data_IF_559890143048
#
_entry.id   IF_559890143048
#
_cell.length_a   1.000
_cell.length_b   1.000
_cell.length_c   1.000
_cell.angle_alpha   90.00
_cell.angle_beta   90.00
_cell.angle_gamma   90.00
#
_symmetry.space_group_name_H-M   'P 1'
#
loop_
_entity.id
_entity.type
_entity.pdbx_description
1 polymer ?
#
# COMPACT_ATOMS: atom_id res chain seq x y z
N UNK A 1 28.71 0.62 -33.40
CA UNK A 1 26.95 0.36 -33.12
C UNK A 1 26.82 0.21 -31.86
N UNK A 2 26.59 0.80 -31.03
CA UNK A 2 26.52 0.61 -29.77
C UNK A 2 25.15 0.08 -29.16
N UNK A 3 25.30 -1.28 -28.66
CA UNK A 3 24.15 -2.00 -28.00
C UNK A 3 23.86 -1.47 -27.15
N UNK A 4 22.89 -1.00 -26.53
CA UNK A 4 22.05 -0.14 -25.66
C UNK A 4 21.72 -1.27 -24.93
N UNK A 5 21.97 -1.99 -24.04
CA UNK A 5 21.19 -2.72 -23.16
C UNK A 5 20.18 -2.05 -22.24
N UNK A 6 19.14 -2.02 -23.05
CA UNK A 6 17.78 -1.27 -22.10
C UNK A 6 17.77 -3.12 -20.99
N UNK A 7 18.24 -2.50 -19.78
CA UNK A 7 17.77 -3.18 -18.62
C UNK A 7 16.26 -3.33 -18.00
N UNK A 8 15.07 -4.01 -19.33
CA UNK A 8 14.27 -4.47 -18.79
C UNK A 8 13.98 -4.36 -17.22
N UNK A 9 13.28 -3.62 -16.37
CA UNK A 9 12.97 -3.88 -15.53
C UNK A 9 11.96 -4.97 -14.82
N UNK A 10 11.87 -5.98 -14.52
CA UNK A 10 10.48 -7.04 -14.80
C UNK A 10 9.38 -6.56 -13.56
N UNK A 11 8.72 -6.37 -13.92
CA UNK A 11 7.23 -5.51 -13.70
C UNK A 11 6.05 -6.73 -13.27
N UNK A 12 5.93 -6.20 -11.75
CA UNK A 12 4.38 -7.19 -11.48
C UNK A 12 3.36 -6.43 -11.55
N UNK A 13 1.82 -7.33 -12.33
CA UNK A 13 0.78 -6.51 -12.04
C UNK A 13 0.25 -6.39 -11.04
N UNK A 14 -0.77 -5.09 -10.66
CA UNK A 14 -1.34 -4.33 -9.54
C UNK A 14 -2.48 -5.24 -9.91
N UNK A 15 -3.06 -6.34 -10.39
CA UNK A 15 -4.43 -6.50 -11.02
C UNK A 15 -5.59 -5.54 -11.35
N UNK A 16 -4.94 -4.69 -11.71
CA UNK A 16 -5.66 -3.38 -12.34
C UNK A 16 -5.52 -2.71 -13.66
N UNK A 17 -5.36 -3.38 -14.51
CA UNK A 17 -4.44 -3.43 -15.92
C UNK A 17 -4.62 -2.02 -16.30
N UNK A 18 -6.00 -1.22 -15.77
CA UNK A 18 -5.61 0.47 -15.87
C UNK A 18 -4.94 1.53 -15.18
N UNK A 19 -4.71 0.52 -13.93
CA UNK A 19 -3.69 1.15 -12.93
C UNK A 19 -2.51 1.03 -13.27
N UNK A 20 -2.23 -0.33 -14.09
CA UNK A 20 -0.64 -0.55 -14.16
C UNK A 20 -0.03 -0.10 -15.57
N UNK A 21 -1.16 0.39 -16.19
CA UNK A 21 -0.61 1.33 -17.80
C UNK A 21 0.01 2.97 -16.90
N UNK A 22 -0.88 3.21 -15.47
CA UNK A 22 -0.26 4.65 -14.93
C UNK A 22 0.99 4.74 -14.48
N UNK A 23 2.06 3.54 -14.01
CA UNK A 23 3.03 2.79 -13.77
C UNK A 23 4.04 1.91 -14.84
N UNK A 24 3.62 2.12 -16.30
CA UNK A 24 4.97 1.72 -16.91
C UNK A 24 4.45 0.30 -17.07
N UNK A 25 3.05 -0.98 -16.90
CA UNK A 25 3.11 -2.27 -16.66
C UNK A 25 3.25 -2.83 -15.60
N UNK A 26 3.13 -2.28 -14.47
CA UNK A 26 2.89 -2.87 -13.07
C UNK A 26 4.21 -2.37 -12.14
N UNK A 27 4.21 -2.81 -10.73
CA UNK A 27 5.36 -2.48 -9.86
C UNK A 27 6.42 -3.02 -9.99
N UNK A 28 7.87 -2.41 -10.30
CA UNK A 28 8.84 -3.14 -10.46
C UNK A 28 9.21 -4.08 -9.39
N UNK A 29 9.61 -5.47 -9.81
CA UNK A 29 9.74 -6.99 -9.29
C UNK A 29 10.77 -6.14 -7.82
N UNK A 30 10.29 -6.83 -6.64
CA UNK A 30 11.16 -6.51 -5.50
C UNK A 30 11.00 -5.41 -4.60
N UNK A 31 10.16 -4.85 -5.08
CA UNK A 31 9.71 -3.35 -4.55
C UNK A 31 8.99 -3.78 -2.92
N UNK A 32 9.32 -2.56 -2.13
CA UNK A 32 8.15 -2.14 -1.09
C UNK A 32 7.23 -1.25 -1.54
N UNK A 33 6.15 -1.40 -1.49
CA UNK A 33 5.51 -0.21 -2.01
C UNK A 33 4.29 0.35 -0.44
N UNK A 34 4.55 1.32 -0.33
CA UNK A 34 3.54 2.00 0.82
C UNK A 34 2.15 1.95 0.45
N UNK A 35 0.86 1.90 0.63
CA UNK A 35 0.12 2.02 0.38
C UNK A 35 -0.79 2.89 1.92
N UNK A 36 -1.10 4.03 1.51
CA UNK A 36 -1.42 5.26 2.56
C UNK A 36 -2.79 5.85 2.37
N UNK A 37 -3.42 6.01 3.25
CA UNK A 37 -4.69 6.94 3.63
C UNK A 37 -5.49 6.18 4.75
N UNK A 38 -6.61 6.95 4.49
CA UNK A 38 -7.63 6.88 5.98
C UNK A 38 -8.25 5.78 5.86
N UNK A 39 -8.87 4.60 7.08
CA UNK A 39 -9.93 3.79 6.99
C UNK A 39 -10.78 4.04 6.15
N UNK A 40 -11.03 2.71 5.05
CA UNK A 40 -12.24 2.42 3.84
C UNK A 40 -11.99 3.23 3.29
N UNK A 41 -10.51 3.64 2.43
CA UNK A 41 -10.75 4.20 1.30
C UNK A 41 -10.11 3.71 0.25
N UNK A 42 -9.98 2.12 0.28
CA UNK A 42 -9.60 0.91 -0.59
C UNK A 42 -8.58 0.13 -0.79
N UNK A 43 -7.59 0.07 0.49
CA UNK A 43 -6.23 -0.10 0.95
C UNK A 43 -6.41 -1.65 0.66
N UNK A 44 -6.75 -2.10 1.07
CA UNK A 44 -7.53 -3.83 1.59
C UNK A 44 -7.51 -4.03 -0.17
N UNK A 45 -8.83 -3.83 -0.39
CA UNK A 45 -9.46 -4.03 -1.53
C UNK A 45 -8.30 -4.10 -2.81
N UNK A 46 -7.42 -2.52 -2.96
CA UNK A 46 -6.59 -2.91 -3.59
C UNK A 46 -5.26 -4.08 -3.53
N UNK A 47 -4.91 -4.49 -2.37
CA UNK A 47 -4.00 -5.35 -2.16
C UNK A 47 -4.33 -6.55 -2.18
N UNK A 48 -5.90 -6.56 -2.37
CA UNK A 48 -6.80 -8.05 -3.01
C UNK A 48 -6.79 -8.41 -4.25
N UNK A 49 -6.83 -7.21 -5.08
CA UNK A 49 -6.31 -7.34 -6.49
C UNK A 49 -4.74 -7.77 -6.81
N UNK A 50 -3.85 -7.01 -5.78
CA UNK A 50 -2.41 -7.62 -6.31
C UNK A 50 -2.25 -9.36 -5.49
N UNK A 51 -3.11 -9.84 -4.69
CA UNK A 51 -2.56 -11.39 -4.04
C UNK A 51 -3.62 -11.94 -5.18
N UNK A 52 -4.59 -11.48 -5.65
CA UNK A 52 -5.62 -12.31 -6.71
C UNK A 52 -4.43 -12.74 -7.82
N UNK A 53 -4.39 -11.62 -8.61
CA UNK A 53 -3.29 -11.49 -9.79
C UNK A 53 -2.30 -12.51 -9.56
N UNK A 54 -1.55 -12.55 -7.89
CA UNK A 54 -0.72 -13.38 -8.10
C UNK A 54 -0.99 -14.74 -8.53
N UNK A 55 -1.72 -14.97 -7.55
CA UNK A 55 -2.45 -16.30 -7.99
C UNK A 55 -2.98 -16.99 -9.01
N UNK A 56 -3.53 -16.13 -9.72
CA UNK A 56 -4.01 -16.05 -11.34
C UNK A 56 -2.55 -16.51 -12.34
N UNK A 57 -1.47 -16.37 -11.54
CA UNK A 57 -0.04 -15.81 -12.47
C UNK A 57 1.05 -16.94 -11.78
N UNK A 58 0.20 -18.16 -10.74
CA UNK A 58 0.90 -18.97 -9.54
C UNK A 58 2.17 -17.95 -9.15
N UNK A 59 1.91 -17.14 -9.06
CA UNK A 59 3.14 -16.43 -7.43
C UNK A 59 2.41 -16.84 -6.12
N UNK A 60 3.44 -17.40 -5.34
CA UNK A 60 3.36 -17.37 -4.16
C UNK A 60 2.79 -16.25 -3.33
N UNK A 61 1.70 -15.97 -2.69
CA UNK A 61 0.78 -15.33 -2.20
C UNK A 61 1.22 -15.34 -1.12
N UNK A 62 1.34 -14.25 -0.03
CA UNK A 62 1.42 -14.31 1.54
C UNK A 62 0.50 -12.98 2.24
N UNK A 63 -0.56 -13.01 2.85
CA UNK A 63 -1.02 -11.86 3.00
C UNK A 63 -1.64 -11.85 4.80
N UNK A 64 -0.34 -11.06 5.16
CA UNK A 64 -0.64 -10.44 6.65
C UNK A 64 -1.80 -10.00 7.13
N UNK A 65 -2.80 -10.71 7.41
CA UNK A 65 -3.20 -9.41 8.24
C UNK A 65 -3.45 -9.09 9.99
N UNK A 66 -3.51 -7.28 10.44
CA UNK A 66 -3.67 -6.80 11.48
C UNK A 66 -5.03 -6.32 11.97
N UNK A 67 -5.90 -5.95 11.35
CA UNK A 67 -7.04 -5.43 12.05
C UNK A 67 -8.56 -6.19 11.52
N UNK A 68 -8.11 -7.39 10.31
CA UNK A 68 -9.09 -7.90 10.25
C UNK A 68 -8.56 -9.83 10.51
N UNK A 69 -9.74 -10.76 10.64
CA UNK A 69 -9.59 -11.87 10.54
C UNK A 69 -9.26 -12.36 9.27
N UNK A 70 -8.54 -13.94 9.39
CA UNK A 70 -8.36 -14.51 7.91
C UNK A 70 -9.55 -14.53 7.26
N UNK A 71 -10.85 -15.16 7.86
CA UNK A 71 -11.74 -15.17 7.22
C UNK A 71 -12.60 -13.92 6.36
N UNK A 72 -12.18 -12.83 7.56
CA UNK A 72 -12.85 -11.44 7.14
C UNK A 72 -12.47 -10.95 5.63
N UNK A 73 -11.03 -11.56 5.17
CA UNK A 73 -10.01 -11.06 4.23
C UNK A 73 -10.27 -12.33 3.28
N UNK A 74 -11.10 -14.00 3.33
CA UNK A 74 -11.33 -14.51 2.31
C UNK A 74 -12.52 -14.42 1.78
N UNK A 75 -13.80 -13.66 2.74
CA UNK A 75 -14.92 -13.40 2.58
C UNK A 75 -15.19 -11.72 1.78
N UNK A 76 -14.16 -10.79 1.69
CA UNK A 76 -14.00 -9.53 1.14
C UNK A 76 -13.89 -9.83 -0.41
N UNK A 77 -12.60 -11.06 -0.36
CA UNK A 77 -11.95 -11.48 -1.93
C UNK A 77 -13.32 -12.26 -2.44
N UNK A 78 -13.91 -12.72 -1.99
CA UNK A 78 -15.27 -13.54 -2.69
C UNK A 78 -16.43 -12.62 -3.41
N UNK A 79 -16.60 -11.63 -2.32
CA UNK A 79 -17.33 -10.06 -2.93
C UNK A 79 -16.61 -9.69 -3.96
N UNK A 80 -15.59 -9.79 -4.71
CA UNK A 80 -14.94 -9.47 -5.88
C UNK A 80 -14.68 -10.73 -7.17
N UNK A 81 -15.49 -11.69 -6.78
CA UNK A 81 -15.02 -13.10 -7.50
C UNK A 81 -13.39 -13.73 -7.70
N UNK A 82 -13.01 -13.45 -6.72
CA UNK A 82 -11.88 -14.34 -6.47
C UNK A 82 -12.39 -15.19 -4.96
N UNK A 83 -11.83 -16.54 -5.54
CA UNK A 83 -11.80 -17.65 -4.56
C UNK A 83 -10.27 -18.22 -3.87
N UNK A 84 -9.79 -17.61 -2.86
CA UNK A 84 -9.03 -17.43 -2.09
C UNK A 84 -9.38 -18.81 -1.45
N UNK A 85 -9.95 -19.82 -1.33
CA UNK A 85 -10.35 -20.95 -0.53
C UNK A 85 -9.30 -21.69 -1.07
N UNK A 86 -9.16 -21.74 -2.72
CA UNK A 86 -8.93 -22.68 -3.52
C UNK A 86 -7.14 -22.71 -3.30
N UNK A 87 -6.80 -22.10 -2.79
CA UNK A 87 -5.44 -21.38 -2.89
C UNK A 87 -4.67 -21.70 -1.30
N UNK A 88 -5.65 -21.62 -0.38
CA UNK A 88 -4.66 -21.81 0.97
C UNK A 88 -4.03 -22.51 0.76
N UNK A 89 -2.45 -22.81 1.36
CA UNK A 89 -1.91 -23.48 2.17
C UNK A 89 -0.97 -24.24 0.75
N UNK A 90 -1.63 -24.13 -0.95
CA UNK A 90 -1.18 -24.27 -1.64
C UNK A 90 0.00 -23.33 -2.81
N UNK A 91 -0.76 -21.58 -2.30
CA UNK A 91 -0.07 -20.59 -3.34
C UNK A 91 -0.30 -19.28 -2.35
N UNK A 92 -1.34 -19.60 -1.23
CA UNK A 92 -1.91 -18.63 -0.48
C UNK A 92 -1.79 -18.86 0.77
N UNK A 93 -0.48 -18.06 1.58
CA UNK A 93 -1.00 -18.30 3.02
C UNK A 93 -1.62 -16.42 3.64
N UNK A 94 -2.42 -16.80 4.53
CA UNK A 94 -3.16 -15.62 5.03
C UNK A 94 -2.59 -15.87 6.53
N UNK A 95 -1.83 -14.90 7.10
CA UNK A 95 -1.46 -14.61 8.66
C UNK A 95 -2.03 -13.69 9.14
N UNK A 96 -2.82 -14.56 10.21
CA UNK A 96 -3.90 -13.96 11.31
C UNK A 96 -2.91 -13.17 12.17
N UNK A 97 -2.80 -11.83 12.42
CA UNK A 97 -2.31 -11.17 13.95
C UNK A 97 -3.08 -10.47 14.93
N UNK A 98 -4.56 -10.84 14.62
CA UNK A 98 -5.51 -10.00 14.97
C UNK A 98 -5.82 -11.10 16.49
N UNK A 99 -6.38 -12.39 16.00
CA UNK A 99 -6.74 -13.55 16.66
C UNK A 99 -6.12 -14.05 17.93
N UNK A 100 -4.70 -14.08 17.22
CA UNK A 100 -3.67 -14.28 17.94
C UNK A 100 -4.06 -16.29 19.20
N UNK A 101 -4.65 -16.62 17.65
CA UNK A 101 -4.86 -18.29 18.22
C UNK A 101 -3.61 -18.61 18.13
N UNK A 102 -3.00 -19.65 19.82
CA UNK A 102 -2.17 -20.31 19.62
C UNK A 102 -2.26 -21.85 18.71
N UNK A 103 -3.00 -22.09 18.60
CA UNK A 103 -3.20 -23.62 17.62
C UNK A 103 -3.02 -23.85 16.47
N UNK A 104 -3.89 -22.28 15.69
CA UNK A 104 -3.53 -21.69 13.84
C UNK A 104 -1.60 -22.10 13.59
N UNK A 105 -0.95 -22.52 13.25
CA UNK A 105 -0.05 -22.23 12.69
C UNK A 105 0.24 -21.07 12.02
N UNK A 106 -0.88 -20.33 11.28
CA UNK A 106 -0.62 -18.76 10.62
C UNK A 106 -1.02 -18.05 10.74
N UNK A 107 -1.19 -18.08 12.49
CA UNK A 107 -1.07 -16.80 13.83
C UNK A 107 -0.25 -16.22 14.24
N UNK A 108 -0.09 -15.06 14.21
CA UNK A 108 0.66 -14.15 15.45
C UNK A 108 0.73 -14.00 16.22
N UNK A 109 1.18 -14.69 17.62
CA UNK A 109 1.03 -14.47 18.91
C UNK A 109 1.24 -12.90 19.31
N UNK A 110 2.42 -12.28 18.80
CA UNK A 110 2.87 -11.11 19.38
C UNK A 110 3.10 -10.21 17.55
N UNK A 111 2.86 -8.99 17.37
CA UNK A 111 3.30 -8.06 16.80
C UNK A 111 4.77 -7.34 16.15
N UNK A 112 5.66 -8.03 17.00
CA UNK A 112 7.33 -8.24 16.89
C UNK A 112 7.87 -8.42 15.60
N UNK A 113 8.43 -7.25 14.73
CA UNK A 113 8.98 -7.35 13.52
C UNK A 113 9.38 -8.44 12.91
N UNK A 114 10.67 -9.56 13.76
CA UNK A 114 11.45 -10.31 13.57
C UNK A 114 10.48 -11.44 13.73
N UNK A 115 9.35 -11.66 14.49
CA UNK A 115 7.99 -12.78 14.59
C UNK A 115 7.60 -12.59 13.45
N UNK A 116 6.90 -11.55 13.06
CA UNK A 116 6.49 -11.45 11.57
C UNK A 116 6.72 -11.95 10.67
N UNK A 117 8.46 -11.59 10.51
CA UNK A 117 9.54 -11.72 9.38
C UNK A 117 9.87 -13.29 8.88
N UNK A 118 10.10 -14.16 9.96
CA UNK A 118 10.24 -15.67 10.53
C UNK A 118 8.88 -16.37 10.07
N UNK A 119 7.74 -16.16 10.84
CA UNK A 119 6.11 -16.22 10.00
C UNK A 119 5.95 -16.29 8.73
N UNK A 120 6.67 -15.09 7.73
CA UNK A 120 6.44 -14.92 6.58
C UNK A 120 7.08 -15.55 5.86
N UNK A 121 8.34 -15.90 6.28
CA UNK A 121 9.72 -17.18 5.75
C UNK A 121 9.49 -17.98 5.93
N UNK A 122 8.81 -18.86 6.70
CA UNK A 122 7.93 -19.83 7.22
C UNK A 122 7.05 -20.43 6.15
N UNK A 123 6.50 -19.60 5.84
CA UNK A 123 5.87 -19.27 4.68
C UNK A 123 5.77 -19.07 3.27
N UNK A 124 7.00 -18.91 3.00
CA UNK A 124 7.66 -18.44 1.80
C UNK A 124 8.31 -19.99 1.12
N UNK A 125 8.71 -20.80 2.67
CA UNK A 125 9.58 -21.60 2.70
C UNK A 125 8.20 -22.94 2.05
N UNK A 126 7.21 -23.10 2.81
CA UNK A 126 5.99 -23.57 2.76
C UNK A 126 5.48 -23.90 0.83
N UNK A 127 5.59 -22.70 0.32
CA UNK A 127 4.76 -22.65 -0.85
C UNK A 127 6.09 -22.51 -1.84
N UNK A 128 7.70 -22.62 -1.85
CA UNK A 128 8.42 -23.01 -2.44
C UNK A 128 9.03 -21.78 -3.49
N UNK A 129 9.55 -21.99 -4.00
CA UNK A 129 10.62 -21.13 -5.01
C UNK A 129 9.75 -20.44 -5.78
N UNK A 130 10.72 -19.54 -6.29
CA UNK A 130 9.96 -18.18 -7.19
C UNK A 130 10.23 -16.82 -6.64
N UNK A 131 9.61 -15.77 -7.09
CA UNK A 131 9.15 -14.11 -6.94
C UNK A 131 7.93 -14.64 -6.13
N UNK A 132 7.36 -14.00 -5.04
CA UNK A 132 6.55 -13.85 -4.39
C UNK A 132 5.87 -12.48 -4.32
N UNK A 133 4.27 -12.29 -3.81
CA UNK A 133 3.87 -11.37 -3.61
C UNK A 133 3.33 -11.24 -2.39
N UNK A 134 3.68 -10.14 -1.32
CA UNK A 134 3.42 -10.06 0.02
C UNK A 134 2.18 -8.72 0.27
N UNK A 135 1.51 -8.46 1.07
CA UNK A 135 0.62 -7.67 2.11
C UNK A 135 0.92 -7.80 3.33
N UNK A 136 1.03 -7.18 4.40
CA UNK A 136 1.05 -6.40 5.24
C UNK A 136 -0.03 -5.41 5.49
N UNK A 137 -1.06 -5.82 6.04
CA UNK A 137 -1.99 -5.14 6.02
C UNK A 137 -2.82 -5.04 7.57
N UNK A 138 -2.10 -3.99 8.66
CA UNK A 138 -0.87 -3.03 7.99
C UNK A 138 0.09 -3.33 8.75
N UNK A 139 1.03 -2.64 8.09
CA UNK A 139 2.28 -2.58 8.65
C UNK A 139 2.63 -1.65 10.11
N UNK A 140 1.36 -0.64 10.14
CA UNK A 140 1.08 0.14 11.35
C UNK A 140 1.07 -0.05 12.43
N UNK A 141 0.51 -1.63 12.35
CA UNK A 141 0.35 -2.47 13.68
C UNK A 141 1.62 -3.01 14.61
N UNK A 142 2.75 -2.49 13.65
CA UNK A 142 4.13 -3.06 14.38
C UNK A 142 4.83 -2.14 14.84
N UNK A 143 4.40 -0.93 14.71
CA UNK A 143 5.15 0.53 15.69
C UNK A 143 3.55 1.58 15.94
N UNK A 144 2.78 0.72 16.73
CA UNK A 144 1.75 1.51 17.02
C UNK A 144 2.09 2.28 18.61
N UNK A 145 2.40 1.34 19.39
CA UNK A 145 3.09 1.79 20.43
C UNK A 145 4.57 1.98 20.13
N UNK A 146 5.42 2.28 19.30
CA UNK A 146 6.76 2.58 19.06
C UNK A 146 6.72 3.48 17.74
N UNK A 147 6.05 5.25 17.26
CA UNK A 147 5.66 5.69 16.14
C UNK A 147 7.34 5.70 16.00
N UNK A 148 8.35 6.32 16.56
CA UNK A 148 9.71 6.56 16.14
C UNK A 148 10.22 5.57 15.62
N UNK A 149 10.17 4.08 15.54
CA UNK A 149 10.72 2.65 15.02
C UNK A 149 10.17 2.78 13.90
N UNK A 150 9.19 3.36 13.12
CA UNK A 150 8.72 3.24 11.96
C UNK A 150 9.69 3.14 10.52
N UNK A 151 10.52 4.22 10.65
CA UNK A 151 11.58 3.73 9.99
C UNK A 151 12.72 2.55 9.72
N UNK A 152 12.53 2.83 11.09
CA UNK A 152 14.20 1.31 11.21
C UNK A 152 13.51 0.39 11.21
N UNK A 153 12.08 -0.30 11.91
CA UNK A 153 11.43 -1.37 11.51
C UNK A 153 10.95 -1.41 9.61
N UNK A 154 10.33 -0.42 8.79
CA UNK A 154 10.35 -0.75 7.59
C UNK A 154 11.52 -0.59 6.84
N UNK A 155 12.53 -0.33 6.81
CA UNK A 155 13.54 -0.94 6.40
C UNK A 155 14.10 -2.19 6.81
N UNK A 156 13.93 -2.48 7.98
CA UNK A 156 14.38 -4.11 8.38
C UNK A 156 13.83 -4.98 7.60
N UNK A 157 12.21 -4.58 7.21
CA UNK A 157 11.29 -5.71 6.83
C UNK A 157 11.53 -5.36 4.67
N UNK A 158 11.48 -4.58 4.65
CA UNK A 158 12.21 -4.53 3.28
C UNK A 158 13.38 -5.01 2.76
N UNK A 159 14.43 -4.71 3.44
CA UNK A 159 15.74 -5.27 3.16
C UNK A 159 15.93 -6.68 3.56
N UNK A 160 15.24 -7.68 4.68
CA UNK A 160 15.32 -8.52 4.99
C UNK A 160 14.40 -9.38 3.80
N UNK A 161 13.38 -8.77 3.72
CA UNK A 161 11.91 -9.44 2.79
C UNK A 161 11.95 -9.74 1.06
N UNK A 162 12.92 -8.32 0.76
CA UNK A 162 13.25 -8.25 -0.75
C UNK A 162 13.93 -9.33 -1.11
N UNK A 163 15.13 -9.71 -0.44
CA UNK A 163 16.16 -10.93 -0.34
C UNK A 163 15.75 -12.63 -0.40
N UNK A 164 14.40 -12.77 -0.09
CA UNK A 164 13.38 -13.70 0.26
C UNK A 164 12.38 -13.19 -1.21
N UNK A 165 12.37 -12.22 -2.65
CA UNK A 165 12.24 -11.91 -3.48
C UNK A 165 10.48 -11.97 -3.66
N UNK A 166 10.55 -10.86 -2.48
CA UNK A 166 9.03 -10.28 -2.52
C UNK A 166 9.05 -9.74 -2.69
N UNK A 167 7.68 -8.83 -3.61
CA UNK A 167 7.22 -7.52 -4.03
C UNK A 167 6.43 -7.28 -2.75
N UNK A 168 5.93 -6.12 -2.33
CA UNK A 168 5.76 -6.10 -1.29
C UNK A 168 4.51 -4.72 -0.97
N UNK A 169 3.35 -4.92 -0.66
CA UNK A 169 2.37 -4.31 -0.47
C UNK A 169 2.21 -3.94 1.68
N UNK A 170 2.16 -2.04 1.51
CA UNK A 170 2.83 -2.33 3.09
C UNK A 170 1.61 -1.09 3.54
N UNK A 171 0.12 -1.49 3.68
CA UNK A 171 -0.34 -0.54 3.94
C UNK A 171 -0.64 0.13 5.60
N UNK A 172 -0.37 1.25 5.50
CA UNK A 172 -0.80 2.56 6.51
C UNK A 172 -1.57 3.33 6.78
N UNK A 173 -1.92 3.72 7.93
CA UNK A 173 -2.88 4.45 8.16
C UNK A 173 -2.88 5.67 8.87
N UNK A 174 -3.37 6.98 8.44
CA UNK A 174 -2.63 8.21 9.34
C UNK A 174 -4.66 8.17 9.87
N UNK A 175 -3.93 9.27 10.93
CA UNK A 175 -5.07 9.80 11.18
C UNK A 175 -5.13 11.41 10.98
N UNK A 176 -6.45 11.46 10.60
CA UNK A 176 -6.52 13.04 9.79
C UNK A 176 -6.68 14.28 10.85
N UNK A 177 -6.75 13.33 12.22
CA UNK A 177 -6.61 14.69 13.32
C UNK A 177 -5.16 15.55 13.75
N UNK A 178 -4.29 14.68 12.93
CA UNK A 178 -2.45 15.41 12.87
C UNK A 178 -2.18 15.87 11.45
N UNK A 179 -2.62 16.87 11.40
CA UNK A 179 -1.84 17.86 9.93
C UNK A 179 -0.58 17.49 9.91
N UNK A 180 0.07 17.03 11.09
CA UNK A 180 1.40 16.45 11.08
C UNK A 180 1.45 15.04 10.40
N UNK A 181 2.17 14.87 9.55
CA UNK A 181 2.58 13.85 8.77
C UNK A 181 2.66 12.32 9.95
N UNK A 182 2.04 11.81 10.26
CA UNK A 182 2.44 10.16 10.93
C UNK A 182 3.31 9.33 9.74
N UNK A 183 3.62 10.38 8.40
CA UNK A 183 4.56 9.33 7.79
C UNK A 183 5.88 9.23 7.54
N UNK A 184 6.58 9.47 8.59
CA UNK A 184 7.60 10.17 9.00
C UNK A 184 8.85 8.37 8.59
N UNK A 185 8.12 7.51 8.57
CA UNK A 185 8.94 6.19 8.78
C UNK A 185 8.62 5.88 7.68
N UNK A 186 7.62 5.15 6.90
CA UNK A 186 7.30 4.14 5.84
C UNK A 186 7.67 4.55 4.57
N UNK A 187 7.01 5.61 4.51
CA UNK A 187 7.10 6.55 3.05
C UNK A 187 8.58 6.72 2.66
N UNK A 188 9.33 6.94 3.65
CA UNK A 188 10.80 7.05 3.00
C UNK A 188 11.55 6.45 2.85
N UNK A 189 11.15 4.73 3.46
CA UNK A 189 11.80 3.66 2.85
C UNK A 189 10.90 3.11 1.62
N UNK A 190 10.24 2.95 1.44
CA UNK A 190 9.59 2.63 0.49
C UNK A 190 10.42 3.05 -1.15
N UNK A 191 9.93 1.97 -2.12
CA UNK A 191 10.30 2.58 -3.21
C UNK A 191 9.16 2.46 -4.25
N UNK A 192 7.74 2.65 -3.52
CA UNK A 192 6.86 3.57 -4.57
C UNK A 192 5.98 3.75 -3.28
N UNK A 193 4.67 4.71 -3.17
CA UNK A 193 3.95 5.25 -2.34
C UNK A 193 2.59 5.36 -3.57
N UNK A 194 1.56 4.63 -2.80
CA UNK A 194 0.32 4.98 -3.57
C UNK A 194 -0.33 5.33 -2.47
N UNK A 195 -1.12 6.67 -2.64
CA UNK A 195 -2.23 7.53 -1.13
C UNK A 195 -3.71 7.30 -2.12
N UNK A 196 -3.87 7.12 -1.25
CA UNK A 196 -5.23 6.73 -1.06
C UNK A 196 -6.55 8.41 -0.51
N UNK A 197 -7.54 8.56 -0.83
CA UNK A 197 -8.01 9.41 -0.53
C UNK A 197 -9.69 9.08 -0.21
N UNK A 198 -10.65 10.02 0.35
CA UNK A 198 -11.91 9.73 0.11
C UNK A 198 -12.64 11.48 0.40
N UNK A 199 -13.43 11.75 -0.32
CA UNK A 199 -13.95 12.84 -0.25
C UNK A 199 -15.58 13.03 0.02
N UNK A 200 -16.39 13.29 0.66
CA UNK A 200 -18.31 13.36 0.70
C UNK A 200 -17.99 14.87 -0.43
N UNK A 201 -18.67 14.78 -1.61
CA UNK A 201 -19.33 15.81 -2.02
C UNK A 201 -20.53 15.79 -2.19
N UNK A 202 -21.79 16.74 -2.15
CA UNK A 202 -22.98 16.42 -2.21
C UNK A 202 -23.79 14.97 -1.90
N UNK A 203 -23.49 14.88 -0.61
CA UNK A 203 -23.58 13.39 -0.19
C UNK A 203 -23.09 12.68 -0.52
N UNK A 204 -22.11 12.36 -1.62
CA UNK A 204 -21.99 11.24 -2.50
C UNK A 204 -20.49 10.95 -1.45
N UNK A 205 -19.92 9.94 -1.43
CA UNK A 205 -18.51 9.55 -1.48
C UNK A 205 -18.16 9.48 -2.28
N UNK A 206 -16.67 9.85 -2.70
CA UNK A 206 -15.82 10.13 -3.99
C UNK A 206 -14.54 9.41 -2.84
N UNK A 207 -13.73 8.68 -4.16
CA UNK A 207 -12.70 8.08 -3.58
C UNK A 207 -11.84 8.41 -4.66
N UNK A 208 -10.46 8.83 -4.14
CA UNK A 208 -9.55 8.97 -5.04
C UNK A 208 -8.17 7.88 -4.41
N UNK A 209 -7.36 8.22 -6.00
CA UNK A 209 -5.45 7.53 -5.92
C UNK A 209 -4.65 8.22 -6.44
N UNK A 210 -3.43 8.19 -6.15
CA UNK A 210 -2.10 9.18 -6.57
C UNK A 210 -1.45 8.27 -5.98
N UNK A 211 -0.43 8.14 -7.82
CA UNK A 211 0.92 7.80 -7.37
C UNK A 211 1.84 8.59 -6.77
N UNK A 212 2.17 8.87 -5.45
CA UNK A 212 3.32 9.99 -4.94
C UNK A 212 4.51 9.64 -5.89
N UNK A 213 4.83 8.65 -5.59
CA UNK A 213 6.77 8.31 -5.86
C UNK A 213 6.45 6.49 -6.50
N UNK A 214 7.01 6.54 -7.27
CA UNK A 214 7.34 5.02 -7.86
C UNK A 214 8.86 5.34 -9.04
N UNK A 215 9.57 4.53 -7.91
CA UNK A 215 11.45 4.64 -8.50
C UNK A 215 11.16 3.76 -9.67
N UNK A 216 12.04 4.09 -10.78
CA UNK A 216 12.53 3.22 -11.52
C UNK A 216 11.19 3.36 -12.46
N UNK A 217 10.44 4.63 -12.44
CA UNK A 217 9.29 4.05 -13.79
C UNK A 217 8.69 6.18 -13.64
N UNK A 218 8.52 6.75 -14.88
CA UNK A 218 7.55 7.65 -15.07
C UNK A 218 6.14 6.96 -15.33
N UNK A 219 6.06 7.50 -13.97
CA UNK A 219 4.60 6.83 -13.45
C UNK A 219 3.67 8.42 -13.89
N UNK A 220 2.34 7.78 -14.00
CA UNK A 220 1.15 8.97 -13.87
C UNK A 220 1.17 10.18 -12.30
N UNK A 221 0.77 11.29 -13.17
CA UNK A 221 1.37 12.73 -11.61
C UNK A 221 -0.07 12.98 -11.31
N UNK A 222 -1.30 12.78 -12.32
CA UNK A 222 -2.42 13.13 -11.48
C UNK A 222 -3.14 12.36 -10.57
N UNK A 223 -4.08 13.09 -10.04
CA UNK A 223 -5.26 12.40 -9.28
C UNK A 223 -6.27 11.76 -10.05
N UNK A 224 -6.56 10.29 -9.59
CA UNK A 224 -7.49 9.77 -10.37
C UNK A 224 -8.21 9.16 -9.53
N UNK A 225 -9.82 9.38 -9.81
CA UNK A 225 -11.58 8.94 -9.36
C UNK A 225 -11.19 7.37 -9.33
N UNK A 226 -11.33 7.32 -8.22
CA UNK A 226 -11.91 5.32 -8.53
C UNK A 226 -12.79 5.13 -7.70
N UNK A 227 -13.97 3.69 -8.18
CA UNK A 227 -14.61 3.30 -7.51
C UNK A 227 -14.49 1.83 -7.28
N UNK A 228 -15.28 1.32 -6.01
CA UNK A 228 -15.30 0.16 -6.10
C UNK A 228 -16.76 -0.71 -6.18
N UNK A 229 -16.52 -1.49 -7.41
CA UNK A 229 -17.76 -2.64 -7.69
C UNK A 229 -17.85 -3.63 -7.47
N UNK A 230 -18.61 -4.14 -7.23
CA UNK A 230 -18.99 -5.62 -6.94
C UNK A 230 -18.77 -6.91 -7.73
N UNK A 231 -18.16 -7.41 -7.76
CA UNK A 231 -17.84 -8.68 -8.56
C UNK A 231 -16.30 -8.43 -9.22
N UNK A 232 -16.31 -7.16 -9.45
CA UNK A 232 -14.93 -6.25 -10.19
C UNK A 232 -13.78 -5.69 -9.10
N UNK A 233 -13.79 -5.44 -8.27
CA UNK A 233 -12.88 -4.40 -6.92
C UNK A 233 -12.86 -2.95 -7.41
N UNK A 234 -11.94 -2.43 -7.20
CA UNK A 234 -11.36 -1.27 -7.48
C UNK A 234 -11.27 -0.80 -9.42
N UNK A 235 -12.11 -0.01 -10.08
CA UNK A 235 -12.02 0.74 -11.32
C UNK A 235 -11.83 2.45 -11.44
N UNK A 236 -10.93 2.66 -12.10
CA UNK A 236 -10.38 3.90 -12.47
C UNK A 236 -11.84 4.49 -13.34
N UNK A 237 -12.24 5.40 -12.64
CA UNK A 237 -13.63 6.36 -13.50
C UNK A 237 -12.80 7.51 -14.28
N UNK A 238 -11.80 8.52 -13.55
CA UNK A 238 -11.10 9.62 -14.63
C UNK A 238 -10.37 9.96 -14.00
N UNK A 239 -9.52 10.60 -14.46
CA UNK A 239 -8.27 11.79 -14.21
C UNK A 239 -8.63 13.02 -13.94
N UNK A 240 -8.19 13.05 -12.58
CA UNK A 240 -8.83 14.88 -12.42
C UNK A 240 -8.29 15.86 -13.63
N UNK A 241 -8.78 16.49 -14.30
CA UNK A 241 -7.89 17.41 -14.67
C UNK A 241 -8.25 18.70 -13.81
N UNK A 242 -6.70 19.71 -13.65
CA UNK A 242 -6.48 20.33 -12.60
C UNK A 242 -7.66 21.09 -12.46
N UNK A 243 -7.76 21.66 -10.85
CA UNK A 243 -8.92 23.25 -10.56
C UNK A 243 -8.21 23.86 -9.94
N UNK A 244 -8.21 25.11 -10.06
CA UNK A 244 -7.94 26.35 -9.07
C UNK A 244 -7.39 25.83 -7.57
N UNK A 245 -8.20 25.16 -7.26
CA UNK A 245 -8.50 25.19 -5.56
C UNK A 245 -6.98 24.09 -5.19
N UNK A 246 -6.62 23.03 -6.13
CA UNK A 246 -5.75 22.10 -5.53
C UNK A 246 -4.26 22.93 -5.14
N UNK A 247 -4.01 23.93 -6.17
CA UNK A 247 -3.06 25.07 -5.49
C UNK A 247 -3.33 25.91 -4.40
N UNK A 248 -4.78 26.05 -4.19
CA UNK A 248 -4.94 26.93 -3.35
C UNK A 248 -4.02 26.68 -1.62
N UNK A 249 -3.19 27.52 -1.48
CA UNK A 249 -2.58 27.17 0.27
C UNK A 249 -4.32 27.05 1.23
N UNK A 250 -4.50 26.25 2.19
CA UNK A 250 -5.44 26.50 3.39
C UNK A 250 -5.61 27.74 3.47
N UNK A 251 -6.46 28.98 3.83
CA UNK A 251 -6.86 29.63 4.04
C UNK A 251 -5.78 30.29 5.63
N UNK A 252 -5.68 29.70 6.59
CA UNK A 252 -5.19 29.99 7.55
C UNK A 252 -3.58 29.60 7.55
N UNK A 253 -3.10 29.07 6.27
CA UNK A 253 -1.77 29.00 5.61
C UNK A 253 -1.29 30.02 5.27
N UNK A 254 -2.41 30.59 4.22
CA UNK A 254 -1.75 31.62 3.62
C UNK A 254 -1.76 32.60 4.19
N UNK A 255 -3.11 33.05 5.55
CA UNK A 255 -2.99 34.15 6.58
C UNK A 255 -2.07 34.40 7.24
N UNK A 256 -0.97 32.95 7.69
CA UNK A 256 0.33 33.03 8.27
C UNK A 256 1.24 33.66 7.68
N UNK A 257 1.47 33.31 6.31
CA UNK A 257 2.25 33.62 5.11
C UNK A 257 2.07 35.40 5.11
N UNK A 258 0.81 35.85 4.73
CA UNK A 258 0.87 37.12 5.47
C UNK A 258 0.88 37.90 6.45
N UNK A 259 0.90 37.38 7.37
CA UNK A 259 1.20 37.97 8.66
C UNK A 259 2.52 37.82 8.79
N UNK A 260 3.67 36.53 8.59
CA UNK A 260 4.66 36.57 9.00
C UNK A 260 5.36 37.73 8.00
N UNK A 261 5.11 37.92 7.04
CA UNK A 261 5.69 39.07 5.81
C UNK A 261 5.42 40.45 6.44
N UNK A 262 4.02 40.81 7.29
CA UNK A 262 4.00 42.06 7.84
C UNK A 262 5.02 41.97 8.78
N UNK A 263 5.15 40.88 9.81
CA UNK A 263 5.59 41.28 10.81
C UNK A 263 7.78 41.56 10.55
N UNK A 264 7.98 40.62 9.25
CA UNK A 264 9.06 41.02 8.99
C UNK A 264 9.63 42.76 8.47
N UNK A 265 8.06 43.49 7.64
CA UNK A 265 8.08 44.45 7.28
C UNK A 265 8.14 45.73 8.28
N UNK A 266 7.36 45.28 9.32
CA UNK A 266 7.18 46.14 10.84
C UNK A 266 8.60 46.41 11.44
N UNK A 267 9.37 44.79 11.51
CA UNK A 267 10.47 44.80 12.15
C UNK A 267 11.88 45.91 11.44
N UNK A 268 11.53 45.85 10.25
CA UNK A 268 12.66 46.51 9.26
C UNK A 268 12.58 47.86 9.07
N UNK A 269 11.48 49.02 9.52
CA UNK A 269 10.69 50.38 10.14
C UNK A 269 11.65 50.86 11.39
#
# INVERSE_FOLDING_TARGET
>A
MSIIFKFVTSRISTGILAFDKLIQGGIPQGFFVALTGEPGTGKTIFSLHFTAQGLKEGDPCIYVTTEESRESIIRQARQFGWNFEEHIEKKLIIIDALMREKEDEWSLISLNPEEVVNKIIEAKQKLGYGRARLVIDSVSALFLDKPAMARKISYYLKRVLNKWNFTIYATSQYAITTSQAFGFGVEHVADGIIRFRRAIKNGELHRYIIIEKMRQTDHDKHVWEIDIVNGKGIVLKGKLEERREDYALPEKVKNKIIESSKKEEEELK
#
